data_IF_517379602111
#
_entry.id   IF_517379602111
#
_cell.length_a   1.000
_cell.length_b   1.000
_cell.length_c   1.000
_cell.angle_alpha   90.00
_cell.angle_beta   90.00
_cell.angle_gamma   90.00
#
_symmetry.space_group_name_H-M   'P 1'
#
loop_
_entity.id
_entity.type
_entity.pdbx_description
1 polymer ?
#
# COMPACT_ATOMS: atom_id res chain seq x y z
N UNK A 1 13.19 -6.32 0.41
CA UNK A 1 12.68 -6.42 1.58
C UNK A 1 11.20 -5.57 1.79
N UNK A 2 10.07 -6.36 1.93
CA UNK A 2 9.20 -5.98 2.45
C UNK A 2 8.89 -5.99 3.72
N UNK A 3 7.24 -5.12 4.28
CA UNK A 3 7.01 -4.85 5.77
C UNK A 3 5.51 -4.65 5.67
N UNK A 4 4.96 -5.65 6.46
CA UNK A 4 3.44 -6.01 6.66
C UNK A 4 2.52 -4.22 7.39
N UNK A 5 1.83 -3.99 5.93
CA UNK A 5 0.84 -2.82 6.85
C UNK A 5 -0.78 -3.42 6.55
N UNK A 6 -0.85 -3.33 7.94
CA UNK A 6 -2.73 -3.17 8.68
C UNK A 6 -3.39 -2.08 8.08
N UNK A 7 -4.11 -1.99 6.85
CA UNK A 7 -5.11 -0.91 6.50
C UNK A 7 -6.16 -0.81 7.24
N UNK A 8 -5.99 0.77 7.96
CA UNK A 8 -7.04 1.17 8.78
C UNK A 8 -8.25 1.74 7.60
N UNK A 9 -9.06 1.97 8.64
CA UNK A 9 -10.41 2.45 8.03
C UNK A 9 -10.48 3.94 7.15
N UNK A 10 -10.69 4.40 6.21
CA UNK A 10 -10.40 5.54 5.51
C UNK A 10 -8.93 5.51 4.71
N UNK A 11 -8.08 4.12 4.81
CA UNK A 11 -6.82 4.36 4.00
C UNK A 11 -7.25 4.39 3.06
N UNK A 12 -6.15 4.75 1.98
CA UNK A 12 -6.01 4.84 0.58
C UNK A 12 -4.59 4.44 0.09
N UNK A 13 -4.57 3.84 -0.84
CA UNK A 13 -3.27 3.31 -1.01
C UNK A 13 -2.22 4.63 -1.47
N UNK A 14 -3.10 5.57 -2.31
CA UNK A 14 -2.01 6.91 -2.31
C UNK A 14 -1.56 7.14 -1.06
N UNK A 15 -2.18 7.17 0.02
CA UNK A 15 -2.19 8.17 1.56
C UNK A 15 -1.04 7.05 1.55
N UNK A 16 -0.66 5.43 1.85
CA UNK A 16 0.08 4.52 2.45
C UNK A 16 1.46 4.39 1.85
N UNK A 17 1.22 5.45 0.29
CA UNK A 17 2.34 5.31 -0.09
C UNK A 17 3.47 6.50 -0.10
N UNK A 18 2.41 7.52 0.39
CA UNK A 18 2.85 8.65 0.91
C UNK A 18 3.58 8.33 2.56
N UNK A 19 3.32 7.97 3.24
CA UNK A 19 3.54 7.57 4.29
C UNK A 19 4.33 6.48 4.56
N UNK A 20 4.19 5.36 3.76
CA UNK A 20 5.26 4.39 3.95
C UNK A 20 6.80 4.61 2.66
N UNK A 21 6.38 4.92 2.03
CA UNK A 21 7.49 4.87 0.87
C UNK A 21 8.10 6.83 0.65
N UNK A 22 7.23 7.68 1.06
CA UNK A 22 7.13 8.87 0.97
C UNK A 22 7.07 9.98 -0.49
N UNK A 23 6.56 9.34 -1.47
CA UNK A 23 5.75 9.72 -2.44
C UNK A 23 4.47 8.43 -2.91
N UNK A 24 3.55 9.54 -3.32
CA UNK A 24 2.27 8.84 -3.71
C UNK A 24 2.40 8.46 -5.40
N UNK A 25 2.99 8.36 -5.83
CA UNK A 25 3.57 7.99 -7.59
C UNK A 25 4.05 6.34 -7.12
N UNK A 26 4.58 6.59 -6.20
CA UNK A 26 5.11 4.68 -5.82
C UNK A 26 3.90 3.88 -5.58
N UNK A 27 1.97 4.15 -5.07
CA UNK A 27 1.08 2.99 -5.24
C UNK A 27 1.49 2.47 -6.22
N UNK A 28 1.63 2.49 -6.94
CA UNK A 28 2.23 1.16 -8.08
C UNK A 28 2.71 0.18 -7.72
N UNK A 29 3.98 0.21 -7.27
CA UNK A 29 4.73 -0.52 -6.67
C UNK A 29 3.94 -1.33 -5.67
N UNK A 30 2.98 -0.74 -4.64
CA UNK A 30 2.19 -1.18 -3.68
C UNK A 30 1.31 -2.24 -4.46
N UNK A 31 0.38 -2.06 -5.69
CA UNK A 31 -0.48 -2.50 -6.22
C UNK A 31 0.37 -3.55 -6.95
N UNK A 32 1.44 -3.63 -7.51
CA UNK A 32 2.18 -4.77 -8.15
C UNK A 32 2.71 -5.95 -7.10
N UNK A 33 3.17 -5.43 -6.19
CA UNK A 33 3.32 -6.48 -5.20
C UNK A 33 2.46 -7.70 -4.40
N UNK A 34 1.38 -6.59 -4.28
CA UNK A 34 0.12 -7.44 -3.64
C UNK A 34 -0.42 -7.94 -4.91
N UNK A 35 -0.50 -7.73 -6.44
CA UNK A 35 -0.89 -8.48 -7.17
C UNK A 35 -2.27 -8.13 -6.75
N UNK A 36 -2.55 -6.64 -7.05
CA UNK A 36 -3.71 -6.05 -6.93
C UNK A 36 -4.52 -5.76 -7.98
N UNK A 37 -5.80 -6.09 -8.35
CA UNK A 37 -6.31 -6.00 -9.60
C UNK A 37 -6.52 -4.39 -9.93
N UNK A 38 -6.99 -3.51 -8.87
CA UNK A 38 -7.27 -2.34 -8.93
C UNK A 38 -6.80 -1.72 -7.62
N UNK A 39 -6.85 -0.52 -7.69
CA UNK A 39 -6.19 0.82 -6.11
C UNK A 39 -7.41 0.47 -5.06
N UNK A 40 -8.46 -0.05 -5.21
CA UNK A 40 -9.14 -0.29 -3.96
C UNK A 40 -8.71 -1.19 -2.70
N UNK A 41 -8.71 -1.04 -1.81
CA UNK A 41 -8.17 -1.60 -0.31
C UNK A 41 -9.48 -1.66 0.65
N UNK A 42 -9.38 -2.29 1.42
CA UNK A 42 -10.36 -2.34 2.40
C UNK A 42 -9.54 -2.42 4.20
N UNK A 43 -10.35 -1.96 5.16
CA UNK A 43 -9.99 -1.48 6.58
C UNK A 43 -9.78 -3.21 6.80
N UNK A 44 -8.88 -3.84 7.47
CA UNK A 44 -8.06 -4.98 7.95
C UNK A 44 -7.59 -5.76 6.92
N UNK A 45 -7.35 -5.25 5.81
CA UNK A 45 -6.17 -5.73 4.54
C UNK A 45 -4.95 -5.90 4.89
N UNK A 46 -4.15 -7.02 5.03
CA UNK A 46 -3.07 -6.70 5.23
C UNK A 46 -2.32 -6.36 3.83
N UNK A 47 -1.31 -5.36 3.59
CA UNK A 47 -0.55 -5.75 2.26
C UNK A 47 0.98 -5.20 2.42
N UNK A 48 1.61 -6.31 2.09
CA UNK A 48 3.26 -5.97 2.01
C UNK A 48 3.68 -4.46 1.38
N UNK A 49 4.40 -3.47 2.04
CA UNK A 49 4.55 -2.48 1.29
C UNK A 49 6.20 -2.98 1.08
N UNK A 50 6.91 -2.63 -0.42
CA UNK A 50 8.37 -2.81 -0.41
C UNK A 50 9.30 -1.68 0.27
N UNK A 51 10.31 -1.99 0.85
CA UNK A 51 11.24 -1.18 1.67
C UNK A 51 12.79 -1.24 0.48
N UNK A 52 13.29 0.00 0.77
CA UNK A 52 14.68 -0.06 0.43
C UNK A 52 15.73 -0.88 0.64
#
# INVERSE_FOLDING_TARGET
MTKNYTVAPGDTLWNIAKQQLGSVARYTEIVKLNRLKTATIYAGQTLQIPQE
#
